data_IF_705410387790
#
_entry.id   IF_705410387790
#
_cell.length_a   1.000
_cell.length_b   1.000
_cell.length_c   1.000
_cell.angle_alpha   90.00
_cell.angle_beta   90.00
_cell.angle_gamma   90.00
#
_symmetry.space_group_name_H-M   'P 1'
#
loop_
_entity.id
_entity.type
_entity.pdbx_description
1 polymer ?
#
# COMPACT_ATOMS: atom_id res chain seq x y z
N UNK A 1 -1.25 -21.46 43.54
CA UNK A 1 -1.92 -20.80 42.01
C UNK A 1 -1.71 -19.41 42.37
N UNK A 2 -1.11 -18.99 41.02
CA UNK A 2 -0.83 -17.47 41.18
C UNK A 2 -1.99 -17.17 40.15
N UNK A 3 -2.12 -15.98 41.33
CA UNK A 3 -3.38 -14.97 40.98
C UNK A 3 -2.98 -14.26 40.34
N UNK A 4 -3.14 -13.91 38.88
CA UNK A 4 -2.85 -13.04 38.18
C UNK A 4 -3.42 -11.37 38.48
N UNK A 5 -2.93 -10.28 39.06
CA UNK A 5 -3.54 -9.61 39.24
C UNK A 5 -4.30 -8.92 38.17
N UNK A 6 -5.83 -8.75 38.86
CA UNK A 6 -6.70 -8.14 37.56
C UNK A 6 -6.65 -6.47 37.21
N UNK A 7 -5.79 -5.69 37.85
CA UNK A 7 -4.80 -4.91 37.41
C UNK A 7 -4.05 -4.52 36.38
N UNK A 8 -3.41 -5.81 36.39
CA UNK A 8 -2.59 -6.09 35.03
C UNK A 8 -3.05 -6.49 33.93
N UNK A 9 -4.29 -7.11 33.68
CA UNK A 9 -5.17 -7.87 33.03
C UNK A 9 -5.85 -6.62 32.28
N UNK A 10 -6.80 -5.79 32.91
CA UNK A 10 -7.22 -4.20 32.60
C UNK A 10 -5.74 -3.71 31.82
N UNK A 11 -4.72 -3.41 32.32
CA UNK A 11 -3.45 -2.99 31.06
C UNK A 11 -3.24 -3.19 30.08
N UNK A 12 -3.55 -4.90 29.95
CA UNK A 12 -3.26 -5.31 28.95
C UNK A 12 -3.97 -4.91 27.78
N UNK A 13 -5.51 -5.71 28.20
CA UNK A 13 -6.62 -5.20 27.55
C UNK A 13 -6.79 -3.70 27.21
N UNK A 14 -6.36 -2.90 27.67
CA UNK A 14 -6.44 -1.62 27.86
C UNK A 14 -5.13 -1.00 26.38
N UNK A 15 -4.16 -1.94 26.60
CA UNK A 15 -3.01 -1.42 25.27
C UNK A 15 -3.21 -2.55 24.13
N UNK A 16 -4.41 -3.43 24.09
CA UNK A 16 -5.11 -3.54 23.07
C UNK A 16 -5.75 -2.99 22.01
N UNK A 17 -5.47 -2.03 22.29
CA UNK A 17 -6.34 -0.69 21.19
C UNK A 17 -5.17 -0.70 19.92
N UNK A 18 -6.01 -1.59 19.57
CA UNK A 18 -5.45 -1.71 17.73
C UNK A 18 -5.15 -0.03 17.60
N UNK A 19 -3.67 -0.27 17.11
CA UNK A 19 -2.88 1.23 16.45
C UNK A 19 -3.65 1.00 14.84
N UNK A 20 -4.68 2.10 15.16
CA UNK A 20 -5.63 1.86 13.81
C UNK A 20 -4.62 2.98 12.76
N UNK A 21 -4.11 2.85 11.53
CA UNK A 21 -3.28 3.34 10.93
C UNK A 21 -3.98 4.40 10.72
N UNK A 22 -3.10 5.55 10.41
CA UNK A 22 -3.60 7.01 9.99
C UNK A 22 -3.75 7.24 8.70
N UNK A 23 -4.91 6.36 8.31
CA UNK A 23 -4.90 6.55 6.90
C UNK A 23 -5.67 8.35 6.42
N UNK A 24 -4.59 8.71 5.38
CA UNK A 24 -4.88 10.00 4.90
C UNK A 24 -5.39 10.34 3.23
N UNK A 25 -6.27 10.72 3.05
CA UNK A 25 -7.21 10.69 1.59
C UNK A 25 -6.65 12.20 0.96
N UNK A 26 -6.17 12.13 0.35
CA UNK A 26 -5.97 13.93 -0.24
C UNK A 26 -6.10 14.10 -1.40
N UNK A 27 -7.26 14.80 -2.14
CA UNK A 27 -7.51 15.61 -3.29
C UNK A 27 -8.63 14.22 -4.06
N UNK A 28 -9.08 13.54 -3.13
CA UNK A 28 -9.82 12.03 -3.17
C UNK A 28 -11.16 12.81 -3.78
N UNK A 29 -12.22 12.89 -4.63
CA UNK A 29 -13.52 13.24 -4.77
C UNK A 29 -14.67 12.22 -4.57
N UNK A 30 -14.84 11.16 -4.92
CA UNK A 30 -15.65 9.96 -4.97
C UNK A 30 -15.52 9.17 -3.92
N UNK A 31 -17.07 9.08 -3.37
CA UNK A 31 -16.69 8.37 -2.32
C UNK A 31 -16.68 6.72 -1.86
N UNK A 32 -17.02 6.62 -3.07
CA UNK A 32 -17.18 5.21 -3.13
C UNK A 32 -15.67 4.32 -3.52
N UNK A 33 -14.91 5.07 -3.80
CA UNK A 33 -13.53 4.70 -4.19
C UNK A 33 -12.61 4.80 -2.54
N UNK A 34 -13.04 6.26 -2.23
CA UNK A 34 -12.56 6.52 -0.79
C UNK A 34 -13.04 5.36 0.32
N UNK A 35 -14.36 5.13 0.20
CA UNK A 35 -14.88 4.02 0.63
C UNK A 35 -14.01 2.53 0.65
N UNK A 36 -13.68 2.16 -0.95
CA UNK A 36 -13.21 0.77 -0.90
C UNK A 36 -11.42 0.73 -1.00
N UNK A 37 -11.01 1.95 -0.50
CA UNK A 37 -9.38 2.06 -0.66
C UNK A 37 -9.90 2.16 1.08
N UNK A 38 -10.31 2.90 1.47
CA UNK A 38 -10.14 2.76 3.05
C UNK A 38 -10.53 0.99 3.45
N UNK A 39 -11.55 0.65 3.27
CA UNK A 39 -11.48 -0.84 3.22
C UNK A 39 -10.75 -2.03 3.11
N UNK A 40 -10.27 -1.52 1.93
CA UNK A 40 -8.87 -2.02 1.78
C UNK A 40 -7.20 -2.62 2.26
N UNK A 41 -7.37 -0.66 2.95
CA UNK A 41 -6.53 -0.36 3.98
C UNK A 41 -6.59 -0.81 5.65
N UNK A 42 -7.36 -0.92 6.07
CA UNK A 42 -8.32 -1.76 6.84
C UNK A 42 -7.80 -3.20 6.95
N UNK A 43 -8.48 -3.76 6.34
CA UNK A 43 -8.75 -5.26 5.93
C UNK A 43 -6.83 -5.67 5.66
N UNK A 44 -6.22 -5.04 5.11
CA UNK A 44 -4.83 -5.55 4.76
C UNK A 44 -4.02 -4.87 5.73
N UNK A 45 -4.29 -4.59 6.77
CA UNK A 45 -3.48 -4.20 7.89
C UNK A 45 -3.46 -5.42 8.68
N UNK A 46 -4.72 -6.02 9.03
CA UNK A 46 -4.61 -7.42 10.18
C UNK A 46 -3.96 -8.45 9.18
N UNK A 47 -3.73 -8.46 7.91
CA UNK A 47 -2.94 -9.44 6.87
C UNK A 47 -1.54 -8.98 6.85
N UNK A 48 -1.29 -7.67 6.67
CA UNK A 48 -0.12 -7.41 6.51
C UNK A 48 0.95 -7.58 7.35
N UNK A 49 0.79 -7.91 8.86
CA UNK A 49 1.61 -8.28 9.54
C UNK A 49 1.84 -9.63 9.50
N UNK A 50 0.70 -10.64 9.08
CA UNK A 50 1.05 -11.91 9.13
C UNK A 50 2.10 -12.16 7.73
N UNK A 51 2.27 -11.10 6.43
CA UNK A 51 2.94 -11.57 5.37
C UNK A 51 3.92 -10.81 5.60
N UNK A 52 3.85 -9.51 6.33
CA UNK A 52 5.57 -9.19 6.78
C UNK A 52 6.63 -10.77 7.49
N UNK A 53 5.67 -11.18 7.98
CA UNK A 53 6.11 -12.09 9.04
C UNK A 53 6.22 -13.83 7.98
N UNK A 54 5.74 -13.46 6.62
CA UNK A 54 6.18 -15.08 5.89
C UNK A 54 7.78 -14.64 5.15
N UNK A 55 8.52 -15.78 5.37
CA UNK A 55 9.53 -16.27 5.30
C UNK A 55 9.82 -16.55 3.76
N UNK A 56 8.51 -17.01 2.87
CA UNK A 56 8.57 -16.83 1.47
C UNK A 56 9.07 -16.01 0.61
N UNK A 57 8.76 -14.80 1.15
CA UNK A 57 9.00 -13.84 0.29
C UNK A 57 10.18 -12.70 0.47
N UNK A 58 11.30 -13.20 1.16
CA UNK A 58 12.65 -12.79 0.58
C UNK A 58 13.10 -11.14 1.34
N UNK A 59 12.30 -10.91 2.52
CA UNK A 59 11.84 -9.62 2.70
C UNK A 59 13.29 -9.21 3.80
N UNK A 60 14.21 -8.15 4.08
CA UNK A 60 14.92 -8.01 4.83
C UNK A 60 14.23 -7.30 5.73
N UNK A 61 15.00 -7.55 6.95
CA UNK A 61 14.85 -6.61 8.03
C UNK A 61 14.72 -5.02 8.33
N UNK A 62 15.15 -4.17 7.16
CA UNK A 62 14.88 -2.75 6.96
C UNK A 62 14.01 -3.03 5.99
N UNK A 63 13.71 -3.67 4.89
CA UNK A 63 12.42 -3.59 4.17
C UNK A 63 11.05 -3.77 5.18
N UNK A 64 11.29 -4.68 5.95
CA UNK A 64 10.19 -4.85 6.88
C UNK A 64 9.51 -3.65 7.70
N UNK A 65 10.72 -3.40 8.28
CA UNK A 65 10.50 -1.89 9.02
C UNK A 65 9.78 -0.71 8.31
N UNK A 66 10.19 -0.57 7.05
CA UNK A 66 9.46 0.67 5.92
C UNK A 66 8.38 -0.03 5.95
N UNK A 67 8.20 -0.72 5.35
CA UNK A 67 6.92 -1.58 4.96
C UNK A 67 5.65 -1.52 6.32
N UNK A 68 5.88 -1.89 7.79
CA UNK A 68 4.94 -1.57 8.71
C UNK A 68 5.37 0.29 8.72
N UNK A 69 6.10 1.03 8.97
CA UNK A 69 5.70 2.09 8.68
C UNK A 69 5.03 2.84 7.78
N UNK A 70 4.83 2.12 6.53
CA UNK A 70 3.86 2.70 5.35
C UNK A 70 2.35 2.16 5.96
N UNK A 71 2.46 1.34 6.43
CA UNK A 71 1.24 0.20 7.14
C UNK A 71 0.37 1.65 8.15
N UNK A 72 1.19 1.75 8.70
CA UNK A 72 0.36 2.81 10.06
C UNK A 72 0.75 4.21 9.67
N UNK A 73 0.88 4.23 8.10
CA UNK A 73 1.16 5.73 8.44
C UNK A 73 0.50 6.41 6.55
N UNK A 74 -0.58 5.57 6.32
CA UNK A 74 -1.63 5.42 4.93
C UNK A 74 -1.53 6.77 4.76
N UNK A 75 -0.72 6.95 3.32
CA UNK A 75 -1.10 8.13 2.85
C UNK A 75 -2.02 8.41 1.04
N UNK A 76 -2.55 8.48 0.86
CA UNK A 76 -3.01 8.30 -0.59
C UNK A 76 -3.84 9.46 -0.56
N UNK A 77 -2.88 9.89 -2.16
CA UNK A 77 -3.49 11.31 -3.12
C UNK A 77 -4.20 10.85 -4.28
N UNK A 78 -5.66 11.07 -4.49
CA UNK A 78 -5.78 10.68 -6.25
C UNK A 78 -5.80 12.15 -7.09
N UNK A 79 -5.20 11.59 -8.03
CA UNK A 79 -4.94 12.45 -9.32
C UNK A 79 -5.80 11.97 -10.53
N UNK A 80 -5.55 12.88 -11.64
CA UNK A 80 -6.08 12.82 -13.08
C UNK A 80 -5.11 13.12 -13.90
N UNK A 81 -3.73 13.38 -13.44
CA UNK A 81 -2.63 13.84 -14.46
C UNK A 81 -2.03 12.63 -15.26
N UNK A 82 -2.52 12.64 -16.78
CA UNK A 82 -2.56 11.92 -17.85
C UNK A 82 -0.91 11.71 -17.95
N UNK A 83 0.23 12.84 -17.56
CA UNK A 83 1.88 12.42 -17.68
C UNK A 83 1.69 11.16 -16.69
N UNK A 84 1.11 10.80 -15.25
CA UNK A 84 1.90 9.62 -14.23
C UNK A 84 0.57 8.59 -14.26
N UNK A 85 -0.72 8.81 -15.24
CA UNK A 85 -2.10 7.97 -15.29
C UNK A 85 -1.88 7.36 -16.56
N UNK A 86 -0.71 7.78 -17.45
CA UNK A 86 -0.41 7.29 -18.93
C UNK A 86 -0.39 5.63 -18.73
N UNK A 87 -1.28 5.12 -20.39
CA UNK A 87 -1.96 3.78 -20.51
C UNK A 87 -0.63 3.44 -21.41
N UNK A 88 0.69 3.61 -21.81
CA UNK A 88 1.53 3.42 -21.98
C UNK A 88 2.35 2.28 -21.78
N UNK A 89 1.95 1.33 -20.65
CA UNK A 89 2.38 0.19 -20.32
C UNK A 89 1.24 -1.20 -20.17
N UNK A 90 0.87 -1.47 -21.15
CA UNK A 90 0.21 -2.81 -21.81
C UNK A 90 -1.09 -2.86 -20.58
N UNK A 91 -1.72 -1.43 -20.69
CA UNK A 91 -2.32 -1.47 -19.32
C UNK A 91 -2.53 0.22 -19.01
N UNK A 92 -3.90 0.44 -18.26
CA UNK A 92 -4.20 2.10 -17.52
C UNK A 92 -3.18 1.88 -16.47
N UNK A 93 -2.15 2.78 -15.81
CA UNK A 93 -1.42 3.20 -14.76
C UNK A 93 -3.09 3.10 -13.69
N UNK A 94 -3.22 1.98 -12.86
CA UNK A 94 -4.19 2.66 -11.79
C UNK A 94 -3.51 3.32 -10.41
N UNK A 95 -2.03 2.92 -10.27
CA UNK A 95 -1.38 3.65 -9.12
C UNK A 95 -0.18 3.65 -8.91
N UNK A 96 0.34 4.71 -8.61
CA UNK A 96 1.81 5.02 -8.59
C UNK A 96 2.81 5.76 -7.39
N UNK A 97 3.47 4.95 -6.92
CA UNK A 97 4.14 6.06 -5.90
C UNK A 97 6.09 6.13 -6.27
N UNK A 98 6.31 7.59 -5.64
CA UNK A 98 7.60 8.09 -5.78
C UNK A 98 8.96 7.18 -5.29
N UNK A 99 9.81 6.48 -5.97
CA UNK A 99 10.52 5.75 -5.17
C UNK A 99 12.03 6.52 -4.33
N UNK A 100 12.15 6.52 -3.02
CA UNK A 100 12.99 7.13 -2.97
C UNK A 100 14.64 7.03 -3.38
N UNK A 101 14.54 6.00 -3.97
CA UNK A 101 15.94 5.75 -4.50
C UNK A 101 16.37 6.12 -6.25
N UNK A 102 15.13 6.13 -7.06
CA UNK A 102 15.39 5.99 -8.27
C UNK A 102 15.35 7.27 -8.87
N UNK A 103 14.25 8.06 -8.95
CA UNK A 103 13.88 9.44 -9.36
C UNK A 103 15.27 9.86 -9.89
N UNK A 104 15.63 10.39 -10.79
CA UNK A 104 16.66 11.59 -10.87
C UNK A 104 15.49 13.07 -11.80
N UNK A 105 14.70 12.67 -11.40
CA UNK A 105 13.64 13.73 -11.75
C UNK A 105 14.10 14.77 -10.85
N UNK A 106 14.00 16.10 -11.10
CA UNK A 106 14.06 17.12 -10.71
C UNK A 106 12.68 17.64 -9.63
N UNK A 107 12.52 16.93 -8.69
CA UNK A 107 11.18 17.35 -8.48
C UNK A 107 11.29 18.28 -7.30
N UNK A 108 11.07 19.57 -7.85
CA UNK A 108 11.08 20.15 -7.28
C UNK A 108 11.18 20.61 -5.38
N UNK A 109 12.25 20.56 -4.37
CA UNK A 109 12.62 20.35 -3.35
C UNK A 109 11.19 21.35 -1.94
N UNK A 110 10.87 22.16 -2.67
CA UNK A 110 9.91 22.51 -1.83
C UNK A 110 8.48 21.85 -1.47
N UNK A 111 8.11 20.87 -2.43
CA UNK A 111 6.86 20.05 -1.84
C UNK A 111 6.91 18.81 -1.05
N UNK A 112 8.03 18.44 -0.70
CA UNK A 112 8.77 16.98 0.06
C UNK A 112 8.33 16.26 0.69
N UNK A 113 7.41 17.52 1.43
CA UNK A 113 6.53 16.76 2.83
C UNK A 113 5.29 16.24 2.28
N UNK A 114 4.58 16.30 1.23
CA UNK A 114 3.42 16.08 0.78
C UNK A 114 3.33 15.00 -0.03
N UNK A 115 4.43 14.62 -1.19
CA UNK A 115 5.08 13.94 -2.10
C UNK A 115 5.51 12.32 -1.55
N UNK A 116 6.55 12.37 -0.78
CA UNK A 116 7.11 11.39 0.05
C UNK A 116 6.32 10.77 0.91
N UNK A 117 6.20 9.46 0.58
CA UNK A 117 5.48 8.33 1.68
C UNK A 117 4.09 8.63 0.87
N UNK A 118 4.16 8.49 -0.28
CA UNK A 118 2.26 8.84 -0.95
C UNK A 118 2.36 7.46 -2.02
N UNK A 119 1.09 7.37 -1.80
CA UNK A 119 0.84 6.31 -3.18
C UNK A 119 -0.29 7.42 -3.99
N UNK A 120 -0.38 7.36 -5.17
CA UNK A 120 -1.07 8.12 -5.83
C UNK A 120 -1.71 7.14 -6.74
N UNK A 121 -3.58 7.64 -6.77
CA UNK A 121 -4.30 6.57 -7.63
C UNK A 121 -4.90 7.51 -8.67
N UNK A 122 -4.96 6.50 -9.40
CA UNK A 122 -5.50 7.38 -11.18
C UNK A 122 -6.63 7.30 -10.84
N UNK A 123 -7.49 7.96 -10.50
CA UNK A 123 -9.09 8.09 -9.81
C UNK A 123 -9.58 7.24 -11.43
N UNK A 124 -9.46 8.37 -12.58
CA UNK A 124 -10.06 8.26 -14.10
C UNK A 124 -9.83 6.84 -14.31
N UNK A 125 -8.69 6.22 -13.82
CA UNK A 125 -8.46 4.82 -14.91
C UNK A 125 -9.31 3.86 -13.82
N UNK A 126 -9.04 3.77 -13.04
CA UNK A 126 -10.08 3.41 -11.72
C UNK A 126 -11.64 3.42 -11.96
N UNK A 127 -11.63 4.58 -12.07
CA UNK A 127 -13.66 4.83 -12.64
C UNK A 127 -13.91 4.67 -14.03
N UNK A 128 -13.33 4.97 -15.28
CA UNK A 128 -13.56 4.87 -16.31
C UNK A 128 -14.42 3.28 -16.72
N UNK A 129 -13.92 2.51 -16.41
CA UNK A 129 -14.90 1.52 -16.47
C UNK A 129 -13.99 0.10 -17.35
N UNK A 130 -13.23 0.34 -17.61
CA UNK A 130 -11.97 -0.94 -18.23
C UNK A 130 -12.01 -1.99 -17.46
N UNK A 131 -11.60 -1.43 -15.91
CA UNK A 131 -11.95 -2.82 -15.05
C UNK A 131 -12.80 -2.81 -14.08
N UNK A 132 -13.82 -1.55 -13.98
CA UNK A 132 -14.30 -0.70 -13.18
C UNK A 132 -13.81 -1.08 -11.74
N UNK A 133 -14.69 -0.67 -10.65
CA UNK A 133 -14.46 -0.42 -9.54
C UNK A 133 -13.81 -1.38 -8.77
N UNK A 134 -12.10 -1.70 -8.15
CA UNK A 134 -11.99 -2.60 -7.86
C UNK A 134 -12.42 -3.34 -6.85
N UNK A 135 -12.85 -5.29 -6.83
CA UNK A 135 -12.69 -5.36 -5.27
C UNK A 135 -12.07 -5.00 -4.39
N UNK A 136 -12.42 -4.92 -3.22
CA UNK A 136 -11.36 -4.82 -1.54
C UNK A 136 -10.01 -5.56 -1.85
N UNK A 137 -10.32 -6.58 -2.21
CA UNK A 137 -8.34 -7.84 -2.63
C UNK A 137 -8.14 -7.00 -3.75
N UNK A 138 -8.68 -6.75 -4.95
CA UNK A 138 -7.64 -6.39 -5.90
C UNK A 138 -7.27 -4.25 -5.48
N UNK A 139 -7.97 -3.81 -4.87
CA UNK A 139 -7.45 -2.35 -4.18
C UNK A 139 -6.55 -2.66 -3.13
N UNK A 140 -6.42 -3.60 -2.76
CA UNK A 140 -5.77 -4.17 -1.50
C UNK A 140 -4.26 -4.26 -2.26
N UNK A 141 -4.40 -5.26 -3.43
CA UNK A 141 -3.08 -5.69 -4.16
C UNK A 141 -2.15 -4.54 -4.73
N UNK A 142 -3.25 -3.69 -5.27
CA UNK A 142 -2.99 -2.32 -5.73
C UNK A 142 -1.90 -1.12 -4.76
N UNK A 143 -2.58 -0.80 -3.64
CA UNK A 143 -1.88 -0.16 -2.80
C UNK A 143 -0.56 -0.55 -2.31
N UNK A 144 -0.44 -2.18 -1.80
CA UNK A 144 0.05 -2.56 -0.93
C UNK A 144 1.83 -2.77 -2.23
N UNK A 145 1.02 -3.04 -3.12
CA UNK A 145 2.48 -3.22 -4.53
C UNK A 145 3.02 -2.05 -4.22
N UNK A 146 2.39 -0.87 -3.82
CA UNK A 146 3.10 0.96 -4.11
C UNK A 146 3.90 0.60 -3.50
N UNK A 147 3.70 0.28 -2.11
CA UNK A 147 4.33 0.22 -0.56
C UNK A 147 5.12 -0.56 -0.68
N UNK A 148 5.26 -1.72 -1.34
CA UNK A 148 7.07 -2.87 -2.26
C UNK A 148 7.33 -1.74 -2.29
N UNK A 149 7.30 -0.79 -3.47
CA UNK A 149 8.22 -0.03 -4.15
C UNK A 149 8.54 0.85 -3.21
N UNK A 150 7.54 2.14 -2.41
CA UNK A 150 8.29 3.00 -1.24
C UNK A 150 9.26 2.02 -0.29
N UNK A 151 9.17 1.05 -0.22
CA UNK A 151 10.30 0.40 0.52
C UNK A 151 11.07 -0.66 0.42
N UNK A 152 11.69 -0.11 -0.98
CA UNK A 152 12.36 -0.44 -1.70
C UNK A 152 12.48 -1.90 -1.79
N UNK A 153 11.53 -2.48 -2.19
CA UNK A 153 11.45 -4.34 -2.51
C UNK A 153 11.90 -3.86 -4.16
N UNK A 154 12.86 -4.88 -4.25
CA UNK A 154 13.84 -4.89 -5.61
C UNK A 154 12.16 -5.37 -6.88
N UNK A 155 12.31 -4.01 -7.95
CA UNK A 155 11.71 -4.05 -9.26
C UNK A 155 12.87 -5.34 -9.85
N UNK A 156 11.60 -6.25 -10.40
CA UNK A 156 12.35 -7.16 -11.59
C UNK A 156 12.09 -6.39 -12.62
N UNK A 157 13.53 -6.89 -13.48
CA UNK A 157 13.86 -6.82 -14.93
C UNK A 157 12.51 -6.57 -16.04
N UNK A 158 11.51 -7.29 -15.77
CA UNK A 158 10.17 -6.88 -16.16
C UNK A 158 8.98 -6.76 -15.40
N UNK A 159 9.21 -5.75 -14.46
CA UNK A 159 8.33 -4.99 -13.74
C UNK A 159 7.27 -4.36 -14.35
N UNK A 160 7.40 -3.98 -15.62
CA UNK A 160 6.67 -3.34 -16.77
C UNK A 160 5.89 -3.96 -17.87
N UNK A 161 6.44 -5.49 -17.91
CA UNK A 161 5.80 -5.98 -18.74
C UNK A 161 4.53 -6.84 -18.33
N UNK A 162 4.58 -7.08 -17.35
CA UNK A 162 3.40 -7.89 -17.09
C UNK A 162 3.62 -9.66 -16.95
N UNK A 163 4.71 -9.64 -16.24
CA UNK A 163 5.03 -10.91 -15.84
C UNK A 163 5.44 -10.54 -14.50
N UNK A 164 4.45 -10.78 -13.72
CA UNK A 164 3.99 -10.06 -12.29
C UNK A 164 4.85 -11.46 -11.57
N UNK A 165 5.65 -12.08 -11.72
CA UNK A 165 6.10 -12.91 -10.49
C UNK A 165 7.95 -12.88 -10.21
N UNK A 166 8.74 -12.04 -10.64
CA UNK A 166 9.67 -12.08 -10.43
C UNK A 166 10.05 -10.51 -9.37
N UNK A 167 8.80 -9.84 -9.28
CA UNK A 167 9.05 -8.35 -9.15
C UNK A 167 8.86 -8.81 -7.33
N UNK A 168 9.39 -8.00 -6.46
CA UNK A 168 9.72 -8.55 -5.10
C UNK A 168 8.49 -7.50 -4.42
N UNK A 169 7.98 -7.18 -4.84
CA UNK A 169 6.34 -5.30 -4.87
C UNK A 169 5.09 -6.81 -5.06
N UNK A 170 5.04 -7.00 -5.97
CA UNK A 170 4.11 -8.17 -6.93
C UNK A 170 3.93 -9.06 -6.03
N UNK A 171 4.99 -10.07 -5.91
CA UNK A 171 4.94 -11.24 -4.60
C UNK A 171 4.03 -11.05 -3.26
N UNK A 172 4.44 -9.84 -2.69
CA UNK A 172 4.30 -9.12 -1.86
C UNK A 172 2.95 -8.60 -1.80
N UNK A 173 2.17 -7.76 -2.29
CA UNK A 173 1.13 -7.56 -3.05
C UNK A 173 0.16 -8.92 -3.26
N UNK A 174 0.69 -10.16 -3.76
CA UNK A 174 -0.29 -11.25 -4.35
C UNK A 174 -0.41 -12.17 -2.96
N UNK A 175 0.53 -11.97 -1.98
CA UNK A 175 0.35 -12.79 -0.93
C UNK A 175 -0.85 -11.75 -0.10
N UNK A 176 -0.94 -10.97 0.27
CA UNK A 176 -1.54 -10.38 0.45
C UNK A 176 -3.02 -10.27 0.33
N UNK A 177 -3.32 -10.47 -1.52
CA UNK A 177 -4.19 -10.30 -2.64
C UNK A 177 -4.63 -11.68 -1.65
N UNK A 178 -4.27 -12.84 -1.41
CA UNK A 178 -4.76 -14.23 -1.22
C UNK A 178 -4.84 -14.14 -0.21
N UNK A 179 -4.32 -13.80 1.03
CA UNK A 179 -4.64 -13.47 2.22
C UNK A 179 -6.20 -13.11 2.70
N UNK A 180 -6.94 -12.40 1.07
CA UNK A 180 -8.08 -11.73 1.43
C UNK A 180 -9.45 -12.96 1.04
N UNK A 181 -9.10 -14.29 0.94
CA UNK A 181 -9.86 -15.23 0.09
C UNK A 181 -10.44 -16.15 1.36
#
# INVERSE_FOLDING_TARGET
MNLINPTLLLIILLFETSSFAKVKFLNCKDHALIQRMNEAIIYSQDLGYQVLNDRSLSISPSQKKSLAFYYENVKVKCTTSAAHCSTNHRGSTLAFSFENHKSGFAFDQLLLGSVRNTVFICEDNLLSGVHGLPGRCDMAEIIFHEFGHLAGLESGPFHNSGLFHDDQSYRYSDAIRESCH
#
